data_IF_707930932553
#
_entry.id   IF_707930932553
#
_cell.length_a   1.000
_cell.length_b   1.000
_cell.length_c   1.000
_cell.angle_alpha   90.00
_cell.angle_beta   90.00
_cell.angle_gamma   90.00
#
_symmetry.space_group_name_H-M   'P 1'
#
loop_
_entity.id
_entity.type
_entity.pdbx_description
1 polymer ?
#
# COMPACT_ATOMS: atom_id res chain seq x y z
N UNK A 1 6.05 -2.95 22.62
CA UNK A 1 5.60 -3.00 23.90
C UNK A 1 5.68 -2.00 24.94
N UNK A 2 6.17 -0.58 23.96
CA UNK A 2 5.48 0.69 24.95
C UNK A 2 4.28 1.11 24.86
N UNK A 3 4.16 0.48 23.39
CA UNK A 3 2.54 0.72 22.82
C UNK A 3 1.49 0.41 23.80
N UNK A 4 1.48 -0.02 24.91
CA UNK A 4 0.61 -1.02 26.16
C UNK A 4 0.39 0.69 26.91
N UNK A 5 1.31 2.00 26.79
CA UNK A 5 1.23 2.88 27.87
C UNK A 5 0.75 3.67 27.43
N UNK A 6 0.50 4.24 25.92
CA UNK A 6 -0.57 4.86 25.16
C UNK A 6 -1.95 5.05 25.20
N UNK A 7 -2.23 6.15 26.11
CA UNK A 7 -4.04 6.33 26.11
C UNK A 7 -4.46 6.11 25.05
N UNK A 8 -5.56 5.45 24.41
CA UNK A 8 -6.16 5.12 23.75
C UNK A 8 -6.45 6.36 22.78
N UNK A 9 -7.17 7.50 23.22
CA UNK A 9 -7.47 9.03 23.17
C UNK A 9 -6.32 9.08 22.19
N UNK A 10 -5.22 8.89 22.14
CA UNK A 10 -3.97 9.65 21.50
C UNK A 10 -3.39 8.80 20.54
N UNK A 11 -3.64 7.55 20.12
CA UNK A 11 -3.39 6.56 19.08
C UNK A 11 -4.51 6.77 18.00
N UNK A 12 -3.43 7.01 17.15
CA UNK A 12 -3.99 6.42 15.54
C UNK A 12 -3.36 5.34 14.88
N UNK A 13 -4.24 4.03 14.24
CA UNK A 13 -3.84 3.30 13.88
C UNK A 13 -4.51 2.90 12.25
N UNK A 14 -2.79 2.67 11.75
CA UNK A 14 -3.14 2.82 10.24
C UNK A 14 -3.07 1.20 9.46
N UNK A 15 -4.39 0.98 9.12
CA UNK A 15 -3.83 -0.82 8.12
C UNK A 15 -3.43 -0.59 6.86
N UNK A 16 -2.13 -1.29 6.83
CA UNK A 16 -2.12 -1.22 5.61
C UNK A 16 -0.10 -0.43 5.52
N UNK A 17 1.05 -0.52 4.99
CA UNK A 17 2.36 -0.09 4.98
C UNK A 17 2.70 0.57 3.22
N UNK A 18 1.28 0.35 2.35
CA UNK A 18 1.29 0.73 0.84
C UNK A 18 1.71 2.69 1.18
N UNK A 19 1.79 3.19 0.13
CA UNK A 19 1.65 5.15 0.03
C UNK A 19 1.13 5.68 0.38
N UNK A 20 -0.27 5.28 0.70
CA UNK A 20 -1.21 6.44 1.39
C UNK A 20 -1.67 5.81 2.85
N UNK A 21 -0.61 4.52 3.60
CA UNK A 21 -1.03 4.24 5.37
C UNK A 21 0.59 4.84 5.22
N UNK A 22 1.58 5.31 4.75
CA UNK A 22 2.77 5.59 5.15
C UNK A 22 2.84 7.21 4.66
N UNK A 23 1.73 7.17 3.73
CA UNK A 23 1.28 8.90 4.20
C UNK A 23 0.97 9.49 5.61
N UNK A 24 -0.11 8.50 5.89
CA UNK A 24 -0.91 8.86 7.00
C UNK A 24 0.10 9.06 8.24
N UNK A 25 0.52 8.18 8.19
CA UNK A 25 1.90 7.74 9.57
C UNK A 25 2.55 8.66 9.86
N UNK A 26 3.23 9.44 8.80
CA UNK A 26 3.88 10.45 8.63
C UNK A 26 3.40 11.57 9.37
N UNK A 27 2.25 12.13 8.92
CA UNK A 27 1.42 13.14 9.09
C UNK A 27 0.73 12.82 10.72
N UNK A 28 0.25 11.67 10.81
CA UNK A 28 -0.30 11.13 12.04
C UNK A 28 0.88 11.37 13.10
N UNK A 29 1.99 10.91 12.90
CA UNK A 29 3.19 10.84 13.41
C UNK A 29 3.83 12.36 14.10
N UNK A 30 3.71 13.44 13.12
CA UNK A 30 4.61 14.42 12.54
C UNK A 30 4.27 15.45 13.61
N UNK A 31 1.97 15.49 13.61
CA UNK A 31 1.19 16.19 14.54
C UNK A 31 1.29 15.29 16.40
N UNK A 32 2.36 14.81 16.29
CA UNK A 32 2.31 14.34 17.96
C UNK A 32 1.14 13.20 17.93
N UNK A 33 1.24 12.69 17.44
CA UNK A 33 -0.24 11.25 18.01
C UNK A 33 0.67 10.21 17.56
N UNK A 34 0.15 9.53 18.81
CA UNK A 34 0.84 7.97 18.64
C UNK A 34 0.28 6.85 17.54
N UNK A 35 1.17 7.29 16.79
CA UNK A 35 0.81 6.59 15.21
C UNK A 35 1.50 4.95 15.21
N UNK A 36 0.36 4.04 14.79
CA UNK A 36 0.59 2.44 14.75
C UNK A 36 0.16 2.29 13.44
N UNK A 37 1.16 1.64 12.68
CA UNK A 37 1.36 0.75 11.42
C UNK A 37 1.00 -0.38 11.26
N UNK A 38 0.16 -1.15 10.93
CA UNK A 38 0.18 -2.48 10.59
C UNK A 38 -0.02 -2.95 9.26
N UNK A 39 0.44 -3.85 8.90
CA UNK A 39 0.46 -4.56 7.69
C UNK A 39 1.09 -6.10 7.88
N UNK A 40 -0.24 -6.31 6.98
CA UNK A 40 0.34 -8.34 6.75
C UNK A 40 1.62 -8.76 6.03
N UNK A 41 1.63 -7.62 5.09
CA UNK A 41 2.98 -8.45 4.04
C UNK A 41 4.53 -7.70 5.04
N UNK A 42 4.58 -6.36 4.49
CA UNK A 42 5.77 -5.63 4.32
C UNK A 42 5.25 -4.52 3.68
N UNK A 43 6.96 -3.54 3.48
CA UNK A 43 6.65 -2.04 3.29
C UNK A 43 6.28 -1.88 1.89
N UNK A 44 5.43 -0.98 2.06
CA UNK A 44 4.91 -0.16 0.62
C UNK A 44 4.40 -1.12 -0.20
N UNK A 45 3.70 -1.82 -0.20
CA UNK A 45 2.57 -2.89 -1.11
C UNK A 45 2.70 -2.89 -2.11
N UNK A 46 1.60 -2.48 -3.03
CA UNK A 46 1.68 -2.77 -4.75
C UNK A 46 3.29 -1.72 -5.01
N UNK A 47 3.16 -0.84 -4.36
CA UNK A 47 4.06 0.64 -5.24
C UNK A 47 5.75 0.14 -5.09
N UNK A 48 6.09 -1.39 -4.24
CA UNK A 48 7.51 -1.63 -4.64
C UNK A 48 7.22 -2.46 -6.43
N UNK A 49 6.43 -3.15 -6.68
CA UNK A 49 6.68 -3.63 -8.18
C UNK A 49 6.71 -2.38 -8.76
N UNK A 50 6.72 -1.21 -8.60
CA UNK A 50 6.83 -0.39 -10.31
C UNK A 50 8.56 -0.10 -9.83
N UNK A 51 9.17 0.05 -10.86
CA UNK A 51 10.45 0.38 -11.05
C UNK A 51 10.53 1.99 -11.16
N UNK A 52 9.52 2.50 -11.78
CA UNK A 52 9.56 4.23 -11.96
C UNK A 52 8.63 4.34 -11.53
N UNK A 53 8.16 5.05 -10.53
CA UNK A 53 6.79 6.07 -10.22
C UNK A 53 6.66 7.47 -10.70
N UNK A 54 6.69 7.91 -11.30
CA UNK A 54 6.56 9.15 -11.75
C UNK A 54 4.93 10.88 -11.62
N UNK A 55 4.31 9.84 -11.30
CA UNK A 55 2.95 10.75 -11.25
C UNK A 55 3.21 10.77 -9.11
N UNK A 56 4.24 10.63 -8.66
CA UNK A 56 4.04 10.97 -6.61
C UNK A 56 4.72 12.21 -6.61
N UNK A 57 4.05 12.88 -6.12
CA UNK A 57 4.05 14.41 -5.87
C UNK A 57 5.46 14.39 -5.71
N UNK A 58 6.93 15.67 -5.63
CA UNK A 58 8.18 15.47 -4.77
C UNK A 58 8.84 14.70 -5.76
N UNK A 59 8.63 14.19 -6.84
CA UNK A 59 9.85 13.26 -7.34
C UNK A 59 9.53 13.90 -8.91
N UNK A 60 9.94 14.60 -9.51
CA UNK A 60 9.53 15.39 -10.99
C UNK A 60 10.32 14.63 -12.29
N UNK A 61 11.38 14.44 -11.53
CA UNK A 61 12.32 12.38 -12.46
C UNK A 61 11.41 11.15 -12.49
N UNK A 62 10.80 11.05 -11.36
CA UNK A 62 10.52 9.72 -10.84
C UNK A 62 11.35 9.13 -9.99
N UNK A 63 10.77 8.06 -9.50
CA UNK A 63 11.63 7.46 -8.15
C UNK A 63 10.93 5.53 -8.09
N UNK A 64 11.99 4.97 -8.06
CA UNK A 64 11.76 3.45 -8.02
C UNK A 64 10.45 3.32 -6.54
N UNK A 65 9.32 2.59 -6.59
CA UNK A 65 8.22 2.03 -5.58
C UNK A 65 9.09 1.64 -4.25
N UNK A 66 10.21 1.04 -4.65
CA UNK A 66 11.00 0.62 -3.22
C UNK A 66 11.08 1.82 -2.60
N UNK A 67 12.15 2.63 -3.51
CA UNK A 67 12.86 3.57 -2.78
C UNK A 67 11.75 4.44 -2.10
N UNK A 68 10.81 4.80 -2.92
CA UNK A 68 9.81 5.63 -2.09
C UNK A 68 8.75 5.14 -0.93
N UNK A 69 9.23 3.30 -0.69
CA UNK A 69 8.44 3.36 0.26
C UNK A 69 9.16 3.30 1.60
N UNK A 70 10.55 2.93 1.45
CA UNK A 70 11.51 3.20 1.95
C UNK A 70 11.87 4.46 2.53
N UNK A 71 11.66 5.44 1.94
CA UNK A 71 11.85 7.11 2.26
C UNK A 71 10.59 7.23 3.04
N UNK A 72 9.31 7.22 3.07
CA UNK A 72 8.13 7.49 3.76
C UNK A 72 8.19 6.54 4.82
N UNK A 73 8.88 5.68 4.92
CA UNK A 73 8.85 4.62 6.55
C UNK A 73 9.82 5.42 7.29
N UNK A 74 11.32 5.57 6.78
CA UNK A 74 12.05 6.18 7.43
C UNK A 74 11.85 7.69 7.92
N UNK A 75 11.37 8.23 7.00
CA UNK A 75 10.02 9.62 7.57
C UNK A 75 9.64 9.78 8.67
N UNK A 76 8.61 8.86 9.22
CA UNK A 76 7.69 7.97 9.34
C UNK A 76 8.08 7.67 11.38
N UNK A 77 9.13 6.93 10.81
CA UNK A 77 9.88 6.23 11.87
C UNK A 77 10.85 7.76 12.53
N UNK A 78 11.50 8.42 12.01
CA UNK A 78 11.81 9.58 12.26
C UNK A 78 10.85 10.75 13.33
N UNK A 79 9.48 10.67 13.20
CA UNK A 79 8.80 11.35 13.84
C UNK A 79 7.97 10.44 14.97
N UNK A 80 8.40 9.33 15.24
CA UNK A 80 8.27 8.50 15.93
C UNK A 80 7.00 7.26 15.42
N UNK A 81 6.73 7.46 14.76
CA UNK A 81 5.89 6.18 14.33
C UNK A 81 6.05 4.94 14.35
N UNK A 82 4.86 4.01 15.11
CA UNK A 82 5.44 2.44 15.38
C UNK A 82 4.98 1.28 14.00
N UNK A 83 5.67 0.33 13.54
CA UNK A 83 5.40 -0.27 12.42
C UNK A 83 5.48 -1.97 13.42
N UNK A 84 4.52 -2.41 13.06
CA UNK A 84 4.24 -4.24 13.33
C UNK A 84 3.82 -4.52 11.73
N UNK A 85 4.90 -5.60 11.21
CA UNK A 85 4.76 -6.14 9.85
C UNK A 85 4.21 -7.76 10.17
N UNK A 86 3.85 -8.06 9.33
CA UNK A 86 3.44 -9.85 8.81
C UNK A 86 2.62 -10.18 10.18
N UNK A 87 1.09 -9.06 10.19
CA UNK A 87 0.12 -9.18 11.30
C UNK A 87 -0.81 -8.77 10.29
N UNK A 88 -1.72 -9.65 9.89
CA UNK A 88 -2.93 -9.40 9.37
C UNK A 88 -4.06 -8.87 10.55
N UNK A 89 -5.19 -7.71 9.98
CA UNK A 89 -6.02 -7.35 10.78
C UNK A 89 -7.51 -8.19 10.11
N UNK A 90 -7.72 -9.09 11.21
CA UNK A 90 -8.80 -9.73 10.94
C UNK A 90 -10.43 -9.12 11.46
N UNK A 91 -10.24 -8.21 12.33
CA UNK A 91 -11.44 -7.82 12.90
C UNK A 91 -11.66 -5.87 13.23
N UNK A 92 -12.46 -5.23 13.17
CA UNK A 92 -12.31 -4.02 13.61
C UNK A 92 -13.88 -3.85 14.37
N UNK A 93 -13.63 -2.97 15.77
CA UNK A 93 -15.23 -3.01 16.31
C UNK A 93 -14.76 -1.78 16.61
N UNK A 94 -16.13 -1.35 16.94
CA UNK A 94 -16.43 0.17 17.79
C UNK A 94 -17.23 -0.58 19.22
N UNK A 95 -16.71 0.25 20.09
CA UNK A 95 -16.57 -0.18 21.52
C UNK A 95 -17.11 1.28 22.26
N UNK A 96 -17.66 1.08 23.71
CA UNK A 96 -18.03 2.34 24.14
C UNK A 96 -16.40 3.40 24.08
N UNK A 97 -15.32 2.84 24.36
CA UNK A 97 -14.10 4.02 24.68
C UNK A 97 -13.26 3.87 23.34
N UNK A 98 -13.21 3.52 22.39
CA UNK A 98 -12.64 3.88 21.24
C UNK A 98 -13.13 2.11 20.18
N UNK A 99 -12.12 2.38 19.02
CA UNK A 99 -12.06 1.44 18.01
C UNK A 99 -11.03 0.52 18.39
N UNK A 100 -11.50 -0.98 18.64
CA UNK A 100 -10.40 -2.16 18.74
C UNK A 100 -10.34 -2.75 17.31
N UNK A 101 -9.03 -2.96 16.97
CA UNK A 101 -8.44 -3.74 16.03
C UNK A 101 -7.83 -5.26 16.36
N UNK A 102 -8.54 -6.19 15.58
CA UNK A 102 -7.68 -7.70 16.03
C UNK A 102 -6.81 -8.00 15.42
N UNK A 103 -5.32 -8.29 15.66
CA UNK A 103 -4.55 -8.40 15.02
C UNK A 103 -4.45 -10.39 15.16
N UNK A 104 -3.70 -11.09 13.88
CA UNK A 104 -3.53 -12.81 13.68
C UNK A 104 -3.19 -12.93 14.92
N UNK A 105 -2.07 -12.50 15.83
CA UNK A 105 -1.47 -13.39 16.35
C UNK A 105 -0.56 -12.35 17.74
N UNK A 106 -1.15 -10.53 17.67
CA UNK A 106 -1.17 -10.03 18.31
C UNK A 106 -2.02 -9.18 19.87
N UNK A 107 -3.27 -10.50 19.64
CA UNK A 107 -4.19 -9.73 19.99
C UNK A 107 -4.83 -8.41 19.52
N UNK A 108 -5.55 -7.70 20.40
CA UNK A 108 -6.01 -6.65 20.39
C UNK A 108 -5.15 -5.22 20.61
N UNK A 109 -5.63 -4.52 19.86
CA UNK A 109 -5.05 -2.88 19.95
C UNK A 109 -6.33 -1.95 19.89
N UNK A 110 -6.44 -0.93 21.08
CA UNK A 110 -7.07 0.09 20.93
C UNK A 110 -7.09 1.26 19.64
N UNK A 111 -7.61 2.09 19.63
CA UNK A 111 -7.05 3.50 19.10
C UNK A 111 -8.28 4.11 18.88
N UNK A 112 -8.16 5.71 19.23
CA UNK A 112 -8.96 6.57 18.59
C UNK A 112 -9.63 6.51 17.34
N UNK A 113 -8.66 6.70 16.74
CA UNK A 113 -9.14 6.39 15.06
C UNK A 113 -8.77 5.30 14.42
N UNK A 114 -9.10 4.80 13.28
CA UNK A 114 -8.44 3.59 12.51
C UNK A 114 -8.47 4.19 11.45
N UNK A 115 -7.60 4.02 10.52
CA UNK A 115 -7.56 4.73 8.93
C UNK A 115 -6.95 3.46 7.92
N UNK A 116 -8.05 2.86 7.37
CA UNK A 116 -7.73 1.64 6.42
C UNK A 116 -7.52 2.31 5.37
N UNK A 117 -5.79 1.48 4.89
CA UNK A 117 -4.96 1.74 3.66
C UNK A 117 -4.68 0.51 2.98
N UNK A 118 -5.75 0.00 2.89
CA UNK A 118 -5.23 -2.10 2.47
C UNK A 118 -5.29 -1.73 1.30
N UNK A 119 -4.82 -0.84 0.75
CA UNK A 119 -4.93 -1.51 -0.53
C UNK A 119 -5.94 -1.52 -1.60
N UNK A 120 -5.50 -2.49 -2.93
CA UNK A 120 -6.49 -3.21 -3.70
C UNK A 120 -5.62 -4.65 -3.80
N UNK A 121 -6.61 -5.67 -3.91
CA UNK A 121 -6.32 -6.98 -3.86
C UNK A 121 -6.75 -7.22 -5.79
N UNK A 122 -6.12 -7.45 -6.72
CA UNK A 122 -6.20 -8.22 -8.24
C UNK A 122 -6.46 -9.32 -8.25
N UNK A 123 -7.46 -9.95 -8.11
CA UNK A 123 -7.77 -10.99 -8.66
C UNK A 123 -6.44 -12.10 -9.95
N UNK A 124 -6.70 -12.73 -9.58
CA UNK A 124 -5.34 -13.66 -10.76
C UNK A 124 -5.88 -14.42 -11.30
N UNK A 125 -5.55 -14.60 -12.44
CA UNK A 125 -5.64 -15.82 -13.67
C UNK A 125 -6.02 -16.49 -12.84
N UNK A 126 -4.62 -17.18 -12.14
CA UNK A 126 -4.75 -18.54 -11.98
C UNK A 126 -4.10 -19.55 -12.74
N UNK A 127 -3.12 -18.70 -14.07
CA UNK A 127 -2.72 -19.49 -14.83
C UNK A 127 -1.02 -19.98 -14.58
N UNK A 128 -0.51 -20.76 -13.71
CA UNK A 128 1.30 -20.60 -13.61
C UNK A 128 1.99 -20.19 -14.78
N UNK A 129 1.96 -19.86 -15.79
CA UNK A 129 3.06 -20.26 -16.60
C UNK A 129 2.73 -19.00 -16.81
N UNK A 130 1.86 -17.86 -16.57
CA UNK A 130 1.35 -16.19 -16.55
C UNK A 130 1.53 -15.87 -15.38
N UNK A 131 1.64 -16.28 -14.09
CA UNK A 131 1.64 -15.87 -12.87
C UNK A 131 2.97 -15.79 -12.28
N UNK A 132 4.35 -16.56 -13.29
CA UNK A 132 5.69 -16.71 -13.20
C UNK A 132 6.12 -15.51 -13.42
N UNK A 133 5.46 -14.87 -14.66
CA UNK A 133 5.28 -13.73 -15.41
C UNK A 133 5.11 -12.41 -14.73
N UNK A 134 4.60 -12.07 -14.02
CA UNK A 134 4.12 -11.62 -13.25
C UNK A 134 5.09 -10.25 -12.56
N UNK A 135 4.91 -8.84 -13.31
CA UNK A 135 6.62 -7.53 -13.33
C UNK A 135 7.30 -7.67 -13.93
N UNK A 136 7.21 -9.39 -14.95
CA UNK A 136 8.25 -9.19 -16.25
C UNK A 136 7.81 -9.67 -17.30
N UNK A 137 6.02 -8.96 -17.51
CA UNK A 137 5.40 -9.02 -18.64
C UNK A 137 4.05 -9.07 -18.55
N UNK A 138 3.95 -10.05 -17.73
CA UNK A 138 2.44 -9.57 -17.05
C UNK A 138 1.87 -8.85 -15.61
N UNK A 139 1.01 -7.90 -15.94
CA UNK A 139 0.82 -6.98 -14.87
C UNK A 139 -0.53 -6.93 -14.32
N UNK A 140 -0.98 -6.68 -13.32
CA UNK A 140 -2.17 -7.19 -12.73
C UNK A 140 -2.46 -5.17 -12.26
N UNK A 141 -3.95 -5.12 -12.75
CA UNK A 141 -4.12 -3.65 -13.00
C UNK A 141 -3.42 -2.94 -13.87
N UNK A 142 -3.68 -1.67 -13.77
CA UNK A 142 -3.22 -0.72 -15.13
C UNK A 142 -1.82 -0.08 -15.13
N UNK A 143 -1.36 -1.17 -16.04
CA UNK A 143 0.58 -0.82 -16.14
C UNK A 143 0.96 0.24 -16.85
N UNK A 144 0.29 1.61 -16.05
CA UNK A 144 0.60 2.80 -17.15
C UNK A 144 2.12 3.04 -16.81
N UNK A 145 2.82 3.00 -15.72
CA UNK A 145 3.91 3.28 -15.76
C UNK A 145 5.08 2.32 -16.40
N UNK A 146 4.74 1.28 -16.90
CA UNK A 146 5.26 -0.19 -17.49
C UNK A 146 4.81 0.48 -19.49
N UNK A 147 3.40 1.09 -19.61
CA UNK A 147 3.23 1.38 -20.97
C UNK A 147 4.41 2.01 -21.90
N UNK A 148 5.34 2.89 -21.96
CA UNK A 148 6.35 2.97 -22.65
C UNK A 148 7.47 1.91 -22.99
N UNK A 149 7.69 1.13 -21.83
CA UNK A 149 8.27 -0.25 -22.17
C UNK A 149 7.74 -0.89 -22.73
N UNK A 150 6.33 -0.70 -23.26
CA UNK A 150 6.06 -1.58 -24.57
C UNK A 150 6.01 -1.31 -25.91
N UNK A 151 6.60 -0.29 -26.40
CA UNK A 151 6.80 0.78 -27.60
C UNK A 151 7.30 -0.56 -28.71
N UNK A 152 6.30 -0.67 -29.74
CA UNK A 152 6.55 -2.13 -30.86
C UNK A 152 6.41 -3.23 -30.21
N UNK A 153 6.00 -3.04 -29.38
CA UNK A 153 5.88 -4.61 -28.78
C UNK A 153 4.14 -5.15 -28.55
N UNK A 154 3.68 -6.60 -29.63
CA UNK A 154 2.47 -6.50 -29.07
C UNK A 154 2.17 -6.99 -27.44
N UNK A 155 0.81 -6.43 -27.37
CA UNK A 155 0.12 -5.75 -25.84
C UNK A 155 -1.27 -6.76 -25.83
N UNK A 156 -1.46 -7.37 -24.80
CA UNK A 156 -2.43 -8.12 -24.60
C UNK A 156 -3.47 -7.37 -23.46
N UNK A 157 -4.39 -7.33 -23.56
CA UNK A 157 -5.44 -7.10 -22.38
C UNK A 157 -6.31 -7.39 -21.89
N UNK A 158 -6.63 -8.29 -20.95
CA UNK A 158 -7.38 -9.60 -20.27
C UNK A 158 -8.33 -8.86 -19.61
N UNK A 159 -9.44 -9.06 -19.82
CA UNK A 159 -10.77 -8.10 -19.17
C UNK A 159 -11.70 -8.09 -19.62
N UNK A 160 -12.91 -6.99 -18.92
CA UNK A 160 -14.09 -7.11 -19.78
C UNK A 160 -14.65 -6.32 -19.11
N UNK A 161 -14.03 -5.45 -18.11
CA UNK A 161 -14.95 -4.03 -17.46
C UNK A 161 -14.20 -2.49 -18.22
N UNK A 162 -14.56 -1.87 -17.29
CA UNK A 162 -14.28 -0.26 -17.76
C UNK A 162 -12.79 -0.08 -17.82
N UNK A 163 -12.31 -0.40 -16.85
CA UNK A 163 -10.48 -0.65 -16.81
C UNK A 163 -9.78 -1.03 -17.99
N UNK A 164 -10.52 -2.44 -18.42
CA UNK A 164 -9.62 -3.37 -19.41
C UNK A 164 -9.52 -2.08 -20.55
N UNK A 165 -11.26 -1.60 -20.90
CA UNK A 165 -11.39 -0.81 -22.09
C UNK A 165 -10.41 0.64 -21.76
N UNK A 166 -9.81 0.97 -20.66
CA UNK A 166 -9.23 1.92 -20.82
C UNK A 166 -7.65 2.06 -20.67
N UNK A 167 -7.32 0.91 -19.78
CA UNK A 167 -6.02 -0.14 -20.14
C UNK A 167 -5.94 -0.01 -21.72
N UNK A 168 -6.75 -0.37 -22.51
CA UNK A 168 -6.74 -0.90 -23.58
C UNK A 168 -6.12 0.77 -24.74
N UNK A 169 -6.96 1.60 -24.24
CA UNK A 169 -7.08 2.90 -24.70
C UNK A 169 -5.33 3.58 -24.85
N UNK A 170 -5.14 3.37 -23.23
CA UNK A 170 -3.96 3.84 -23.30
C UNK A 170 -2.79 3.24 -23.40
N UNK A 171 -2.82 1.61 -23.51
CA UNK A 171 -1.53 0.99 -24.23
C UNK A 171 -1.42 1.09 -25.92
N UNK A 172 -2.83 1.52 -26.63
CA UNK A 172 -2.45 1.66 -28.08
C UNK A 172 -2.00 2.73 -28.22
N UNK A 173 -1.63 3.62 -27.49
CA UNK A 173 -0.45 4.85 -27.83
C UNK A 173 0.91 4.71 -27.89
N UNK A 174 1.38 3.70 -27.31
CA UNK A 174 2.93 2.53 -27.48
C UNK A 174 2.94 1.66 -28.48
N UNK A 175 1.57 0.98 -28.20
CA UNK A 175 1.91 -0.55 -28.93
C UNK A 175 1.89 -0.34 -30.57
#
# INVERSE_FOLDING_TARGET
LEMRRVPITKRVLVVGAGPAGLSAAVYGASEGFSTLVVDEGGLGGQATSSSLIRNYLGFPRGISGRRLAQQAYEQAWVFGANFVFMQRVTDLRREHDGLFVTLSDFGRVGARAVLLATGASYRRVGVPALEALNGLGVFYGGAVSAAPAMAGHDVYVLGGANSAGQSALHLSRYA
#
